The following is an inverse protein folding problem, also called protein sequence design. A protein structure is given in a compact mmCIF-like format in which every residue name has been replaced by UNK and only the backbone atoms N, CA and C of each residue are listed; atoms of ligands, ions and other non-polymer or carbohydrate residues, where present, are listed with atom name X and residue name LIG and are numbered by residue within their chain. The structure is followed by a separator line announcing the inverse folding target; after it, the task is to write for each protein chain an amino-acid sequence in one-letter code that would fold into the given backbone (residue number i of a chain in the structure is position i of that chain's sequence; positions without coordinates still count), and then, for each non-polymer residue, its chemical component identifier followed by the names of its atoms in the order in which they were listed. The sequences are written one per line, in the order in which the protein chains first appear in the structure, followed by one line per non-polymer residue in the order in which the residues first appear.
data_IF_774370301191
#
_entry.id   IF_774370301191
#
_cell.length_a   1.000
_cell.length_b   1.000
_cell.length_c   1.000
_cell.angle_alpha   90.00
_cell.angle_beta   90.00
_cell.angle_gamma   90.00
#
_symmetry.space_group_name_H-M   'P 1'
#
loop_
_entity.id
_entity.type
_entity.pdbx_description
1 polymer ?
#
# COMPACT_ATOMS: atom_id res chain seq x y z
N UNK A 1 8.16 -14.48 19.75
CA UNK A 1 7.80 -13.66 18.26
C UNK A 1 7.18 -14.44 17.47
N UNK A 2 6.19 -13.83 16.94
CA UNK A 2 5.29 -13.89 15.84
C UNK A 2 5.69 -13.99 14.33
N UNK A 3 6.11 -15.48 13.71
CA UNK A 3 7.02 -16.02 12.87
C UNK A 3 6.08 -15.48 11.03
N UNK A 4 4.99 -14.44 11.40
CA UNK A 4 3.72 -14.54 10.69
C UNK A 4 4.37 -13.89 9.27
N UNK A 5 4.44 -13.91 8.10
CA UNK A 5 4.62 -13.17 6.96
C UNK A 5 3.77 -12.38 6.60
N UNK A 6 3.53 -10.93 6.45
CA UNK A 6 2.60 -10.59 5.47
C UNK A 6 3.39 -9.60 4.26
N UNK A 7 2.38 -9.55 3.49
CA UNK A 7 2.78 -9.50 2.31
C UNK A 7 1.78 -7.78 1.63
N UNK A 8 2.49 -6.99 0.95
CA UNK A 8 2.10 -5.38 0.73
C UNK A 8 1.91 -5.85 -1.06
N UNK A 9 0.90 -5.62 -1.42
CA UNK A 9 0.49 -5.13 -2.81
C UNK A 9 0.16 -3.84 -2.70
N UNK A 10 0.69 -3.60 -3.85
CA UNK A 10 0.70 -1.78 -4.30
C UNK A 10 0.07 -1.25 -5.71
N UNK A 11 -0.89 -0.96 -5.99
CA UNK A 11 -1.44 -0.57 -7.05
C UNK A 11 -1.97 1.01 -6.78
N UNK A 12 -0.91 1.18 -8.17
CA UNK A 12 -0.30 3.25 -7.98
C UNK A 12 -0.83 3.30 -9.28
N UNK A 13 -1.79 4.69 -9.53
CA UNK A 13 -1.69 5.11 -10.69
C UNK A 13 -1.87 6.29 -10.93
N UNK A 14 -1.99 7.55 -11.93
CA UNK A 14 -2.50 8.66 -12.16
C UNK A 14 -3.74 9.45 -11.26
N UNK A 15 -4.23 8.43 -10.64
CA UNK A 15 -5.79 9.14 -10.23
C UNK A 15 -5.37 8.87 -8.27
N UNK A 16 -4.61 8.25 -8.06
CA UNK A 16 -5.01 7.33 -6.92
C UNK A 16 -3.85 6.38 -6.62
N UNK A 17 -3.77 5.45 -5.41
CA UNK A 17 -2.78 4.57 -4.79
C UNK A 17 -4.14 3.58 -4.05
N UNK A 18 -3.74 2.58 -3.98
CA UNK A 18 -4.59 1.52 -3.59
C UNK A 18 -3.23 0.21 -2.93
N UNK A 19 -3.74 -0.28 -1.55
CA UNK A 19 -2.11 -1.36 -1.41
C UNK A 19 -3.58 -1.72 -0.67
N UNK A 20 -3.02 -3.33 -0.25
CA UNK A 20 -3.87 -4.16 0.38
C UNK A 20 -2.42 -4.97 1.33
N UNK A 21 -2.91 -5.18 2.62
CA UNK A 21 -1.94 -5.86 3.45
C UNK A 21 -2.83 -7.42 3.43
N UNK A 22 -2.09 -8.55 3.35
CA UNK A 22 -2.04 -10.11 3.20
C UNK A 22 -1.46 -10.85 3.71
N UNK A 23 -1.96 -11.75 4.53
CA UNK A 23 -0.95 -13.11 4.79
C UNK A 23 -0.28 -13.57 3.79
N UNK A 24 0.63 -14.23 4.20
CA UNK A 24 1.61 -15.36 2.86
C UNK A 24 0.56 -16.29 2.23
N UNK A 25 -0.17 -16.75 2.70
CA UNK A 25 -1.37 -17.80 2.54
C UNK A 25 -2.04 -17.08 1.55
N UNK A 26 -2.38 -15.03 1.33
CA UNK A 26 -3.24 -15.05 0.01
C UNK A 26 -4.13 -14.62 0.61
N UNK A 27 -4.50 -14.36 2.08
CA UNK A 27 -5.61 -13.80 2.65
C UNK A 27 -5.56 -12.36 2.72
N UNK A 28 -6.55 -11.34 2.68
CA UNK A 28 -6.55 -10.06 2.62
C UNK A 28 -7.16 -10.07 4.18
N UNK A 29 -6.23 -9.10 4.60
CA UNK A 29 -6.05 -8.92 6.16
C UNK A 29 -6.87 -7.45 6.13
N UNK A 30 -6.36 -6.18 5.16
CA UNK A 30 -6.46 -4.79 5.26
C UNK A 30 -6.76 -4.45 3.74
N UNK A 31 -6.89 -3.22 3.50
CA UNK A 31 -6.74 -2.29 2.41
C UNK A 31 -6.27 -0.65 3.14
N UNK A 32 -5.44 0.09 2.44
CA UNK A 32 -5.56 1.27 2.51
C UNK A 32 -5.24 1.65 1.10
N UNK A 33 -5.69 3.63 0.96
CA UNK A 33 -5.65 3.95 -0.39
C UNK A 33 -5.65 5.60 0.40
N UNK A 34 -4.80 5.68 -1.12
CA UNK A 34 -4.00 7.50 -0.81
C UNK A 34 -4.43 8.35 -1.60
N UNK A 35 -3.44 9.52 -2.40
CA UNK A 35 -3.49 10.17 -4.02
C UNK A 35 -2.86 9.19 -4.70
N UNK A 36 -2.17 10.28 -5.85
CA UNK A 36 -1.95 9.38 -7.19
C UNK A 36 -0.42 8.92 -6.51
N UNK A 37 0.12 7.94 -6.96
CA UNK A 37 1.35 7.88 -7.14
C UNK A 37 2.21 7.34 -8.31
N UNK A 38 1.52 7.63 -9.61
CA UNK A 38 2.32 7.73 -10.80
C UNK A 38 3.20 8.60 -10.96
N UNK A 39 4.78 7.80 -11.52
CA UNK A 39 6.11 8.39 -11.20
C UNK A 39 6.33 9.92 -12.47
N UNK A 40 5.22 10.04 -13.29
CA UNK A 40 5.18 11.12 -13.61
C UNK A 40 5.29 12.31 -12.70
N UNK A 41 4.10 12.19 -11.89
CA UNK A 41 4.24 13.15 -10.83
C UNK A 41 5.15 13.64 -10.12
N UNK A 42 6.66 12.80 -9.81
CA UNK A 42 7.83 13.48 -9.05
C UNK A 42 7.92 11.68 -8.52
N UNK A 43 8.82 11.64 -7.91
CA UNK A 43 9.07 10.19 -6.76
C UNK A 43 9.04 10.34 -5.82
N UNK A 44 9.42 11.18 -5.11
CA UNK A 44 9.25 11.86 -3.74
C UNK A 44 7.56 12.04 -3.64
N UNK A 45 6.55 12.35 -4.32
CA UNK A 45 5.30 12.10 -4.28
C UNK A 45 4.61 10.79 -4.66
N UNK A 46 5.02 9.95 -4.84
CA UNK A 46 4.46 8.70 -5.44
C UNK A 46 5.04 8.13 -4.19
N UNK A 47 6.32 8.05 -3.64
CA UNK A 47 6.68 7.31 -2.18
C UNK A 47 5.53 7.91 -1.20
N UNK A 48 5.23 8.96 -0.61
CA UNK A 48 4.47 9.44 0.26
C UNK A 48 3.33 8.91 -0.21
N UNK A 49 2.60 9.43 -1.38
CA UNK A 49 1.23 8.02 -1.55
C UNK A 49 0.68 6.75 -1.01
N UNK A 50 2.57 5.78 -1.42
CA UNK A 50 2.07 4.63 -1.23
C UNK A 50 3.10 4.46 0.22
N UNK A 51 3.39 5.23 0.70
CA UNK A 51 3.65 5.12 2.37
C UNK A 51 1.96 5.43 2.98
N UNK A 52 1.75 6.31 2.60
CA UNK A 52 0.59 6.83 3.27
C UNK A 52 -0.66 5.50 3.13
N UNK A 53 -0.86 5.22 2.04
CA UNK A 53 -1.65 4.08 2.01
C UNK A 53 -1.56 2.75 2.82
N UNK A 54 -0.19 2.51 2.74
CA UNK A 54 0.41 1.61 3.27
C UNK A 54 0.32 1.49 5.31
N UNK A 55 0.54 2.96 5.56
CA UNK A 55 0.09 3.32 7.02
C UNK A 55 -0.87 3.00 7.21
N UNK A 56 -2.03 3.46 6.52
CA UNK A 56 -3.63 3.43 6.53
C UNK A 56 -4.18 2.00 6.74
N UNK A 57 -3.41 0.76 5.73
CA UNK A 57 -3.59 -0.48 6.07
C UNK A 57 -3.35 -0.78 7.07
N UNK A 58 -2.28 -0.92 7.43
CA UNK A 58 -1.53 -1.36 9.14
C UNK A 58 -2.79 -0.43 10.31
N UNK A 59 -3.20 0.49 10.51
CA UNK A 59 -3.51 0.89 11.31
C UNK A 59 -4.95 0.54 11.63
N UNK A 60 -5.04 -0.57 10.53
CA UNK A 60 -6.71 -1.18 11.01
C UNK A 60 -6.82 -2.82 11.64
#
# INVERSE_FOLDING_TARGET
MNQDLYLIGVDGGGTGTRVVLASAEGKELAQGSAGPSGLALGVERAWDAILAAIAQACER
#
